data_IF_525243011999
#
_entry.id   IF_525243011999
#
_cell.length_a   1.000
_cell.length_b   1.000
_cell.length_c   1.000
_cell.angle_alpha   90.00
_cell.angle_beta   90.00
_cell.angle_gamma   90.00
#
_symmetry.space_group_name_H-M   'P 1'
#
loop_
_entity.id
_entity.type
_entity.pdbx_description
1 polymer ?
#
# COMPACT_ATOMS: atom_id res chain seq x y z
N UNK A 1 -11.23 -11.05 -33.26
CA UNK A 1 -12.48 -11.55 -32.43
C UNK A 1 -12.19 -10.43 -31.29
N UNK A 2 -13.55 -10.04 -31.44
CA UNK A 2 -13.31 -8.75 -30.44
C UNK A 2 -14.04 -9.00 -28.77
N UNK A 3 -13.42 -9.10 -27.73
CA UNK A 3 -13.98 -9.15 -26.25
C UNK A 3 -14.77 -7.48 -26.02
N UNK A 4 -16.30 -7.86 -26.71
CA UNK A 4 -16.85 -6.53 -26.21
C UNK A 4 -17.47 -6.10 -24.79
N UNK A 5 -16.88 -6.67 -24.01
CA UNK A 5 -17.07 -6.25 -22.30
C UNK A 5 -15.82 -5.64 -21.87
N UNK A 6 -14.80 -5.22 -22.30
CA UNK A 6 -14.06 -4.47 -21.91
C UNK A 6 -14.18 -3.43 -21.21
N UNK A 7 -15.19 -2.52 -21.44
CA UNK A 7 -15.96 -1.42 -20.53
C UNK A 7 -16.47 -2.03 -19.08
N UNK A 8 -17.06 -3.20 -19.46
CA UNK A 8 -17.70 -3.82 -17.71
C UNK A 8 -17.28 -4.41 -17.11
N UNK A 9 -15.87 -4.63 -17.50
CA UNK A 9 -15.05 -5.32 -16.96
C UNK A 9 -14.03 -3.50 -16.13
N UNK A 10 -13.63 -2.74 -16.77
CA UNK A 10 -13.25 -1.51 -16.34
C UNK A 10 -13.84 -0.65 -15.14
N UNK A 11 -15.21 -1.31 -14.91
CA UNK A 11 -16.36 -0.96 -14.06
C UNK A 11 -15.56 -1.23 -12.71
N UNK A 12 -14.90 -2.21 -12.21
CA UNK A 12 -14.22 -2.48 -11.28
C UNK A 12 -13.81 -1.34 -10.54
N UNK A 13 -13.51 -0.14 -11.28
CA UNK A 13 -12.77 1.05 -10.57
C UNK A 13 -13.96 1.98 -10.09
N UNK A 14 -15.02 1.72 -10.48
CA UNK A 14 -16.17 2.72 -10.23
C UNK A 14 -16.34 2.51 -8.42
N UNK A 15 -16.01 3.40 -7.48
CA UNK A 15 -15.97 3.11 -5.88
C UNK A 15 -16.20 4.20 -5.68
N UNK A 16 -16.88 4.18 -4.27
CA UNK A 16 -17.32 5.35 -3.76
C UNK A 16 -16.14 4.77 -2.07
N UNK A 17 -14.90 4.04 -2.49
CA UNK A 17 -13.97 4.16 -1.34
C UNK A 17 -12.76 5.02 -0.67
N UNK A 18 -13.11 5.70 0.10
CA UNK A 18 -12.29 6.55 1.13
C UNK A 18 -10.99 5.64 1.07
N UNK A 19 -9.83 6.09 0.90
CA UNK A 19 -8.55 5.61 1.10
C UNK A 19 -8.31 5.99 2.16
N UNK A 20 -8.49 6.73 2.84
CA UNK A 20 -8.35 7.03 4.56
C UNK A 20 -9.06 6.14 5.53
N UNK A 21 -9.92 4.91 4.86
CA UNK A 21 -10.60 4.35 5.64
C UNK A 21 -10.40 2.96 5.29
N UNK A 22 -9.52 2.53 4.90
CA UNK A 22 -9.49 1.51 4.15
C UNK A 22 -8.92 0.47 4.83
N UNK A 23 -8.52 0.30 6.32
CA UNK A 23 -7.66 0.26 6.75
C UNK A 23 -8.05 -0.72 8.27
N UNK A 24 -9.47 -1.60 7.75
CA UNK A 24 -9.95 -2.47 8.77
C UNK A 24 -9.79 -4.16 8.21
N UNK A 25 -9.51 -5.30 8.80
CA UNK A 25 -9.50 -6.43 8.05
C UNK A 25 -10.57 -6.80 7.77
N UNK A 26 -11.60 -6.61 8.64
CA UNK A 26 -13.21 -7.15 8.44
C UNK A 26 -13.78 -6.72 7.56
N UNK A 27 -13.55 -5.12 7.62
CA UNK A 27 -14.13 -4.29 6.21
C UNK A 27 -13.36 -4.76 4.69
N UNK A 28 -11.78 -4.74 4.78
CA UNK A 28 -11.36 -5.34 3.63
C UNK A 28 -11.92 -6.91 3.01
N UNK A 29 -11.83 -7.50 3.71
CA UNK A 29 -12.02 -8.89 3.64
C UNK A 29 -13.76 -9.06 2.89
N UNK A 30 -14.28 -8.49 3.54
CA UNK A 30 -16.09 -8.24 3.31
C UNK A 30 -16.01 -7.81 1.58
N UNK A 31 -15.05 -6.79 1.64
CA UNK A 31 -15.48 -5.58 0.54
C UNK A 31 -14.65 -6.22 -0.65
N UNK A 32 -13.67 -7.09 -0.32
CA UNK A 32 -12.93 -7.76 -1.49
C UNK A 32 -13.67 -8.52 -2.28
N UNK A 33 -14.36 -9.64 -1.11
CA UNK A 33 -15.00 -10.35 -1.53
C UNK A 33 -16.44 -10.16 -2.30
N UNK A 34 -16.86 -8.87 -1.55
CA UNK A 34 -17.97 -8.27 -2.82
C UNK A 34 -17.80 -8.15 -3.98
N UNK A 35 -16.20 -7.34 -4.31
CA UNK A 35 -16.11 -7.17 -5.69
C UNK A 35 -15.91 -8.11 -6.39
N UNK A 36 -15.22 -9.19 -5.73
CA UNK A 36 -14.92 -10.89 -6.57
C UNK A 36 -15.88 -11.15 -7.03
N UNK A 37 -17.02 -11.46 -6.16
CA UNK A 37 -18.63 -12.01 -6.15
C UNK A 37 -19.23 -11.42 -7.16
N UNK A 38 -19.14 -9.95 -7.54
CA UNK A 38 -19.22 -9.26 -8.17
C UNK A 38 -19.24 -8.98 -9.55
N UNK A 39 -17.71 -9.34 -9.64
CA UNK A 39 -17.58 -9.80 -11.28
C UNK A 39 -17.06 -10.75 -11.51
N UNK A 40 -17.20 -12.26 -10.75
CA UNK A 40 -16.57 -13.43 -11.44
C UNK A 40 -16.96 -14.21 -12.47
N UNK A 41 -18.43 -13.55 -13.19
CA UNK A 41 -18.85 -14.72 -14.00
C UNK A 41 -18.25 -14.05 -15.44
N UNK A 42 -18.10 -12.79 -15.13
CA UNK A 42 -17.61 -11.75 -16.21
C UNK A 42 -15.81 -12.01 -16.43
N UNK A 43 -15.10 -12.11 -15.65
CA UNK A 43 -14.04 -12.38 -15.47
C UNK A 43 -13.97 -13.93 -16.01
N UNK A 44 -14.70 -14.98 -15.69
CA UNK A 44 -14.93 -15.95 -15.81
C UNK A 44 -14.91 -16.19 -17.62
N UNK A 45 -15.83 -15.85 -17.87
CA UNK A 45 -16.14 -14.87 -19.62
C UNK A 45 -14.98 -14.45 -20.35
N UNK A 46 -14.31 -13.76 -20.11
CA UNK A 46 -12.94 -12.92 -20.21
C UNK A 46 -12.02 -14.45 -20.38
N UNK A 47 -11.84 -15.17 -19.20
CA UNK A 47 -10.73 -15.94 -19.41
C UNK A 47 -11.36 -17.23 -20.53
N UNK A 48 -12.28 -17.95 -20.63
CA UNK A 48 -12.89 -18.08 -21.87
C UNK A 48 -12.65 -17.86 -22.74
N UNK A 49 -12.88 -16.66 -23.16
CA UNK A 49 -12.26 -15.80 -24.17
C UNK A 49 -11.37 -16.33 -24.88
N UNK A 50 -10.27 -15.69 -23.74
CA UNK A 50 -9.16 -15.22 -23.89
C UNK A 50 -8.02 -16.89 -24.24
N UNK A 51 -8.97 -18.15 -23.85
CA UNK A 51 -8.56 -19.18 -23.69
C UNK A 51 -8.45 -19.56 -25.67
N UNK A 52 -9.28 -19.05 -26.43
CA UNK A 52 -9.84 -19.38 -27.51
C UNK A 52 -8.77 -18.42 -28.53
N UNK A 53 -8.30 -17.75 -28.09
CA UNK A 53 -7.07 -16.54 -28.56
C UNK A 53 -5.78 -17.30 -29.06
N UNK A 54 -5.06 -16.90 -29.93
CA UNK A 54 -3.41 -16.88 -29.97
C UNK A 54 -3.00 -15.93 -29.61
N UNK A 55 -1.67 -15.68 -29.21
CA UNK A 55 -0.81 -14.93 -28.63
C UNK A 55 -0.79 -13.77 -29.01
N UNK A 56 -0.46 -12.93 -30.13
CA UNK A 56 -0.84 -11.87 -30.41
C UNK A 56 -2.03 -11.08 -30.47
N UNK A 57 -2.97 -12.00 -30.45
CA UNK A 57 -4.76 -11.54 -30.05
C UNK A 57 -4.58 -11.79 -28.62
N UNK A 58 -4.05 -12.08 -28.05
CA UNK A 58 -4.17 -12.03 -26.55
C UNK A 58 -3.71 -11.02 -26.20
N UNK A 59 -2.02 -10.53 -26.65
CA UNK A 59 -1.90 -9.21 -25.89
C UNK A 59 -3.23 -8.08 -26.42
N UNK A 60 -3.07 -8.05 -27.23
CA UNK A 60 -4.14 -7.20 -28.09
C UNK A 60 -5.66 -6.96 -27.49
N UNK A 61 -5.90 -7.92 -27.01
CA UNK A 61 -7.29 -7.91 -25.92
C UNK A 61 -6.96 -7.41 -24.19
N UNK A 62 -5.74 -7.96 -24.01
CA UNK A 62 -5.01 -7.61 -22.72
C UNK A 62 -4.86 -6.10 -22.50
N UNK A 63 -4.33 -5.19 -23.78
CA UNK A 63 -3.94 -4.06 -23.51
C UNK A 63 -5.14 -3.02 -23.97
N UNK A 64 -5.92 -3.76 -24.89
CA UNK A 64 -7.68 -2.93 -25.04
C UNK A 64 -8.34 -3.19 -23.68
N UNK A 65 -8.38 -4.03 -22.58
CA UNK A 65 -9.19 -3.89 -21.62
C UNK A 65 -8.15 -3.23 -20.63
N UNK A 66 -6.80 -3.02 -20.37
CA UNK A 66 -5.71 -2.44 -19.59
C UNK A 66 -6.11 -0.72 -20.00
N UNK A 67 -6.40 -0.58 -21.12
CA UNK A 67 -6.30 0.62 -22.07
C UNK A 67 -8.22 1.30 -20.93
N UNK A 68 -9.14 0.20 -20.90
CA UNK A 68 -10.84 0.81 -21.06
C UNK A 68 -10.51 0.83 -19.22
N UNK A 69 -9.74 0.50 -18.27
CA UNK A 69 -9.44 0.66 -17.36
C UNK A 69 -8.67 2.29 -16.90
N UNK A 70 -7.99 2.65 -17.98
CA UNK A 70 -7.40 3.54 -17.23
C UNK A 70 -8.61 4.98 -17.87
N UNK A 71 -8.97 4.55 -18.83
CA UNK A 71 -9.73 5.77 -19.94
C UNK A 71 -11.40 5.87 -18.67
N UNK A 72 -11.77 4.41 -18.11
CA UNK A 72 -12.28 5.17 -16.53
C UNK A 72 -12.12 5.64 -15.35
N UNK A 73 -10.71 5.28 -15.09
CA UNK A 73 -10.32 6.49 -14.28
C UNK A 73 -9.83 7.75 -14.68
N UNK A 74 -9.39 7.93 -16.08
CA UNK A 74 -9.83 9.40 -16.86
C UNK A 74 -11.06 10.16 -16.86
N UNK A 75 -12.32 9.25 -17.07
CA UNK A 75 -13.27 9.58 -17.15
C UNK A 75 -14.12 10.55 -15.42
N UNK A 76 -13.80 9.65 -14.68
CA UNK A 76 -13.95 9.36 -13.20
C UNK A 76 -13.22 10.97 -12.73
N UNK A 77 -12.23 10.90 -13.40
CA UNK A 77 -11.29 12.56 -12.36
C UNK A 77 -11.40 13.76 -13.15
N UNK A 78 -12.05 13.51 -14.57
CA UNK A 78 -12.43 14.60 -15.54
C UNK A 78 -13.87 15.15 -14.65
N UNK A 79 -14.65 14.35 -14.40
CA UNK A 79 -16.22 14.56 -13.40
C UNK A 79 -15.70 15.07 -11.83
N UNK A 80 -14.49 14.73 -11.18
CA UNK A 80 -14.30 15.34 -9.79
C UNK A 80 -13.67 16.43 -10.28
N UNK A 81 -14.28 17.54 -9.08
CA UNK A 81 -13.71 18.85 -8.86
C UNK A 81 -12.55 18.71 -8.80
N UNK A 82 -11.74 20.02 -9.26
CA UNK A 82 -10.19 20.40 -9.46
C UNK A 82 -9.64 19.88 -7.92
N UNK A 83 -10.03 20.71 -7.31
CA UNK A 83 -9.60 20.89 -5.88
C UNK A 83 -9.45 19.26 -5.28
N UNK A 84 -10.20 18.09 -5.54
CA UNK A 84 -10.80 17.25 -5.11
C UNK A 84 -9.81 15.70 -5.67
N UNK A 85 -9.40 16.39 -7.18
CA UNK A 85 -8.86 15.40 -7.97
C UNK A 85 -7.93 14.58 -7.22
N UNK A 86 -6.77 15.32 -6.35
CA UNK A 86 -5.56 14.88 -6.18
C UNK A 86 -5.93 13.41 -4.99
N UNK A 87 -6.91 14.26 -4.37
CA UNK A 87 -7.13 12.81 -3.24
C UNK A 87 -8.15 11.92 -3.68
N UNK A 88 -9.05 12.33 -4.96
CA UNK A 88 -9.61 11.15 -5.79
C UNK A 88 -8.71 9.92 -6.41
N UNK A 89 -7.46 10.76 -7.18
CA UNK A 89 -6.49 9.97 -7.76
C UNK A 89 -5.80 9.23 -6.87
N UNK A 90 -5.32 9.58 -5.40
CA UNK A 90 -4.78 9.16 -4.60
C UNK A 90 -5.84 7.40 -4.34
N UNK A 91 -6.87 7.94 -3.44
CA UNK A 91 -7.98 6.92 -3.03
C UNK A 91 -8.06 5.83 -4.15
N UNK A 92 -8.40 6.14 -5.72
CA UNK A 92 -8.00 5.58 -6.64
C UNK A 92 -7.17 4.23 -7.16
N UNK A 93 -5.79 5.01 -6.82
CA UNK A 93 -4.65 4.18 -7.11
C UNK A 93 -4.52 3.02 -5.68
N UNK A 94 -4.89 3.55 -4.71
CA UNK A 94 -4.98 2.57 -3.77
C UNK A 94 -6.23 1.42 -3.78
N UNK A 95 -7.25 1.85 -4.30
CA UNK A 95 -7.79 0.74 -5.19
C UNK A 95 -7.63 0.38 -5.94
N UNK A 96 -7.01 0.84 -7.03
CA UNK A 96 -6.30 -0.23 -7.91
C UNK A 96 -5.30 -1.31 -7.49
N UNK A 97 -4.72 -0.92 -6.51
CA UNK A 97 -3.36 -1.66 -5.52
C UNK A 97 -3.87 -3.15 -4.80
N UNK A 98 -5.31 -2.39 -4.13
CA UNK A 98 -5.85 -3.55 -2.84
C UNK A 98 -6.77 -4.44 -3.55
N UNK A 99 -7.94 -4.21 -4.77
CA UNK A 99 -9.29 -4.44 -4.90
C UNK A 99 -8.83 -4.90 -6.15
N UNK A 100 -8.55 -4.18 -7.06
CA UNK A 100 -8.68 -4.68 -8.60
C UNK A 100 -7.36 -5.45 -8.45
N UNK A 101 -6.15 -5.03 -8.73
CA UNK A 101 -5.46 -6.07 -9.33
C UNK A 101 -5.39 -7.54 -8.75
N UNK A 102 -5.40 -7.56 -6.99
CA UNK A 102 -5.51 -8.77 -6.59
C UNK A 102 -7.19 -9.42 -7.05
N UNK A 103 -7.88 -8.67 -6.79
CA UNK A 103 -9.48 -9.56 -7.09
C UNK A 103 -8.90 -10.43 -8.87
N UNK A 104 -8.31 -9.48 -10.12
CA UNK A 104 -8.41 -9.87 -11.33
C UNK A 104 -7.15 -11.14 -11.22
N UNK A 105 -6.34 -11.20 -10.27
CA UNK A 105 -4.86 -12.18 -10.49
C UNK A 105 -6.06 -13.81 -9.28
N UNK A 106 -7.16 -13.10 -8.87
CA UNK A 106 -7.07 -13.82 -7.83
C UNK A 106 -7.60 -15.64 -8.46
N UNK A 107 -8.13 -15.41 -10.22
CA UNK A 107 -8.82 -16.27 -10.60
C UNK A 107 -7.63 -17.54 -10.80
N UNK A 108 -6.38 -17.22 -10.59
CA UNK A 108 -5.15 -17.97 -10.63
C UNK A 108 -4.94 -18.67 -12.25
N UNK A 109 -5.13 -18.01 -13.06
CA UNK A 109 -4.97 -18.13 -14.47
C UNK A 109 -3.89 -17.29 -15.15
N UNK A 110 -2.79 -17.81 -16.15
CA UNK A 110 -2.20 -17.58 -16.97
C UNK A 110 -2.50 -16.59 -17.85
N UNK A 111 -3.97 -15.96 -17.78
CA UNK A 111 -4.72 -14.79 -18.55
C UNK A 111 -4.97 -13.79 -17.93
N UNK A 112 -5.60 -13.93 -16.37
CA UNK A 112 -6.05 -13.43 -15.31
C UNK A 112 -4.41 -12.72 -15.05
N UNK A 113 -3.43 -14.05 -14.62
CA UNK A 113 -2.05 -13.13 -14.28
C UNK A 113 -1.50 -12.27 -15.70
N UNK A 114 -1.14 -12.27 -16.40
CA UNK A 114 -1.04 -11.04 -17.66
C UNK A 114 -1.85 -9.91 -17.66
N UNK A 115 -3.01 -10.07 -17.92
CA UNK A 115 -3.90 -8.90 -17.14
C UNK A 115 -3.66 -8.14 -16.32
N UNK A 116 -3.22 -8.68 -14.90
CA UNK A 116 -3.53 -7.94 -13.83
C UNK A 116 -1.80 -7.54 -14.46
N UNK A 117 -0.71 -7.83 -14.86
CA UNK A 117 0.38 -7.26 -14.68
C UNK A 117 0.73 -6.05 -16.09
N UNK A 118 -0.48 -5.98 -17.69
CA UNK A 118 -1.06 -5.10 -18.19
C UNK A 118 -1.47 -4.25 -17.08
N UNK A 119 -2.34 -4.50 -16.50
CA UNK A 119 -3.17 -3.14 -15.46
C UNK A 119 -2.16 -2.34 -14.96
N UNK A 120 -1.11 -3.11 -14.16
CA UNK A 120 -0.05 -2.52 -13.93
C UNK A 120 1.07 -1.40 -14.52
N UNK A 121 0.92 -2.16 -15.52
CA UNK A 121 1.82 -1.62 -16.59
C UNK A 121 1.08 -0.03 -17.28
N UNK A 122 -0.18 -0.64 -17.18
CA UNK A 122 -1.05 0.53 -17.52
C UNK A 122 -0.81 1.84 -16.68
N UNK A 123 -1.29 1.43 -15.71
CA UNK A 123 -1.25 1.95 -14.63
C UNK A 123 0.18 3.28 -14.44
N UNK A 124 1.01 2.57 -14.11
CA UNK A 124 2.51 3.50 -13.91
C UNK A 124 3.06 3.87 -14.86
N UNK A 125 2.10 4.06 -16.45
CA UNK A 125 2.49 4.99 -17.20
C UNK A 125 1.90 6.00 -17.34
N UNK A 126 0.65 5.63 -17.11
CA UNK A 126 -0.51 6.80 -17.10
C UNK A 126 -0.47 8.29 -15.78
N UNK A 127 0.45 7.11 -14.60
CA UNK A 127 0.22 7.89 -13.39
C UNK A 127 1.62 7.56 -12.80
N UNK A 128 2.94 8.15 -13.32
CA UNK A 128 4.14 7.21 -13.03
C UNK A 128 4.62 7.83 -11.48
N UNK A 129 4.00 9.15 -11.15
CA UNK A 129 4.00 9.79 -9.79
C UNK A 129 3.39 9.05 -8.83
N UNK A 130 2.36 7.98 -9.06
CA UNK A 130 1.73 6.87 -8.06
C UNK A 130 1.47 5.32 -8.58
N UNK A 131 3.36 4.87 -8.71
CA UNK A 131 3.40 3.56 -8.96
C UNK A 131 2.23 2.60 -8.06
N UNK A 132 1.82 1.46 -8.73
CA UNK A 132 1.02 0.55 -7.80
C UNK A 132 2.10 -1.23 -8.35
N UNK A 133 1.84 -2.09 -7.29
CA UNK A 133 2.90 -3.45 -7.16
C UNK A 133 1.65 -4.49 -7.63
N UNK A 134 2.11 -5.22 -8.16
CA UNK A 134 1.21 -6.51 -8.39
C UNK A 134 1.30 -6.93 -6.76
N UNK A 135 -0.10 -6.72 -5.95
CA UNK A 135 -0.19 -7.49 -4.88
C UNK A 135 -0.88 -8.68 -5.14
N UNK A 136 -1.56 -9.52 -3.67
CA UNK A 136 -2.41 -10.69 -3.67
C UNK A 136 -3.39 -10.57 -2.67
N UNK A 137 -4.53 -10.57 -3.18
CA UNK A 137 -5.28 -11.11 -2.19
C UNK A 137 -4.66 -11.92 -0.36
N UNK A 138 -4.26 -12.45 -0.38
CA UNK A 138 -3.33 -13.22 0.50
C UNK A 138 -2.54 -12.13 1.36
N UNK A 139 -1.35 -11.80 0.52
CA UNK A 139 -0.39 -11.06 0.57
C UNK A 139 -1.33 -9.96 1.47
N UNK A 140 -2.44 -9.16 1.47
CA UNK A 140 -2.46 -7.59 1.22
C UNK A 140 -3.50 -8.37 3.10
N UNK A 141 -4.44 -9.53 2.54
CA UNK A 141 -4.95 -9.62 4.19
C UNK A 141 -4.59 -10.65 4.96
N UNK A 142 -3.41 -10.75 4.57
CA UNK A 142 -2.46 -11.77 5.92
C UNK A 142 -1.33 -10.50 6.83
N UNK A 143 -1.59 -8.84 5.76
CA UNK A 143 -0.93 -7.94 5.75
C UNK A 143 -1.72 -6.96 7.37
N UNK A 144 -3.18 -7.46 7.39
CA UNK A 144 -3.86 -7.15 8.63
C UNK A 144 -3.96 -8.08 9.87
N UNK A 145 -3.45 -9.32 9.38
CA UNK A 145 -3.26 -10.50 10.41
C UNK A 145 -1.91 -10.01 11.13
N UNK A 146 -0.95 -9.81 10.36
CA UNK A 146 0.51 -9.64 11.00
C UNK A 146 0.80 -8.34 12.24
N UNK A 147 -0.32 -8.34 13.26
CA UNK A 147 -0.29 -6.87 13.82
C UNK A 147 2.11 -6.80 14.03
N UNK A 148 2.98 -6.76 13.26
CA UNK A 148 4.03 -6.47 13.62
C UNK A 148 4.31 -5.11 13.98
N UNK A 149 4.72 -5.16 15.39
CA UNK A 149 4.95 -4.23 16.36
C UNK A 149 5.89 -2.74 16.07
N UNK A 150 5.35 -1.64 15.71
CA UNK A 150 6.20 -0.21 15.35
C UNK A 150 7.00 0.22 16.63
N UNK A 151 8.42 -1.22 16.83
CA UNK A 151 8.93 -0.98 17.92
C UNK A 151 9.08 0.49 18.66
N UNK A 152 9.61 1.48 17.69
CA UNK A 152 10.40 2.96 17.76
C UNK A 152 9.09 3.59 18.24
N UNK A 153 8.20 3.55 17.59
CA UNK A 153 6.78 3.87 17.69
C UNK A 153 5.76 3.95 19.05
N UNK A 154 5.85 2.51 19.29
CA UNK A 154 5.56 2.01 20.57
C UNK A 154 6.38 2.32 22.05
N UNK A 155 7.78 2.48 21.85
CA UNK A 155 8.42 2.69 22.85
C UNK A 155 8.51 4.05 23.21
N UNK A 156 8.24 4.64 22.04
CA UNK A 156 7.89 6.49 21.66
C UNK A 156 6.44 6.62 22.66
N UNK A 157 5.20 6.04 22.23
CA UNK A 157 3.97 6.13 23.04
C UNK A 157 3.77 5.89 24.21
N UNK A 158 4.45 4.74 24.39
CA UNK A 158 4.26 4.15 25.65
C UNK A 158 5.52 5.07 26.94
N UNK A 159 6.68 5.66 26.33
CA UNK A 159 7.09 6.81 27.37
C UNK A 159 6.48 7.61 27.42
N UNK A 160 5.43 8.03 26.85
CA UNK A 160 4.55 9.77 26.54
C UNK A 160 3.22 9.18 27.62
N UNK A 161 3.17 7.94 27.94
CA UNK A 161 1.95 7.37 28.63
C UNK A 161 0.56 7.36 27.88
N UNK A 162 1.09 7.17 26.29
CA UNK A 162 -0.16 6.97 25.40
C UNK A 162 0.13 5.04 25.34
N UNK A 163 -1.23 4.91 25.44
CA UNK A 163 -1.69 3.53 25.82
C UNK A 163 -1.29 3.08 23.80
N UNK A 164 -1.12 1.83 23.59
CA UNK A 164 -0.75 0.43 22.57
C UNK A 164 -1.59 1.19 21.39
N UNK A 165 -3.42 1.42 21.69
CA UNK A 165 -4.30 1.65 20.78
C UNK A 165 -4.07 2.96 20.88
N UNK A 166 -3.32 4.24 20.66
CA UNK A 166 -3.44 5.54 20.79
C UNK A 166 -3.45 5.65 19.04
N UNK A 167 -4.25 7.40 18.94
CA UNK A 167 -4.61 7.36 17.19
C UNK A 167 -3.45 7.84 16.65
N UNK A 168 -2.12 8.32 17.20
CA UNK A 168 -1.26 8.24 16.74
C UNK A 168 -0.54 6.77 16.30
N UNK A 169 -0.31 6.15 16.61
CA UNK A 169 0.21 4.72 16.28
C UNK A 169 -0.80 3.87 15.68
N UNK A 170 -2.03 3.89 15.33
CA UNK A 170 -2.79 3.54 14.38
C UNK A 170 -2.37 4.25 13.29
N UNK A 171 -2.60 5.32 13.35
CA UNK A 171 -2.40 6.23 11.95
C UNK A 171 -1.01 6.04 11.44
N UNK A 172 0.24 5.46 12.21
CA UNK A 172 1.10 5.02 11.54
C UNK A 172 1.30 3.34 11.17
N UNK A 173 1.08 2.62 12.07
CA UNK A 173 0.34 1.20 11.80
C UNK A 173 -0.09 1.32 10.30
N UNK A 174 -1.34 1.86 10.29
CA UNK A 174 -2.06 1.77 9.40
C UNK A 174 -1.24 2.56 7.77
N UNK A 175 -0.63 3.72 8.07
CA UNK A 175 0.33 4.05 6.58
C UNK A 175 1.76 2.82 6.06
N UNK A 176 2.46 2.02 7.23
CA UNK A 176 3.09 1.05 7.17
C UNK A 176 2.20 -0.36 6.25
N UNK A 177 1.05 -0.65 7.34
CA UNK A 177 0.85 -1.98 6.64
C UNK A 177 0.25 -2.10 5.56
N UNK A 178 -0.64 -0.56 4.79
CA UNK A 178 -1.14 -0.47 3.48
C UNK A 178 0.12 0.34 2.93
N UNK A 179 -0.23 1.61 2.72
CA UNK A 179 0.68 2.46 1.72
C UNK A 179 1.98 1.70 1.77
N UNK A 180 2.83 1.99 2.59
CA UNK A 180 4.23 1.29 2.50
C UNK A 180 4.47 0.19 1.81
N UNK A 181 3.98 -0.91 1.96
CA UNK A 181 3.84 -2.43 1.89
C UNK A 181 3.77 -2.49 0.58
N UNK A 182 3.00 -1.32 -0.65
CA UNK A 182 2.51 -1.35 -1.65
C UNK A 182 3.19 -0.75 -2.47
N UNK A 183 4.24 0.02 -1.98
CA UNK A 183 5.23 0.76 -3.02
C UNK A 183 6.46 -0.07 -3.04
N UNK A 184 7.10 0.26 -4.51
CA UNK A 184 8.45 -0.52 -4.65
C UNK A 184 9.58 -0.11 -3.80
N UNK A 185 9.89 -1.42 -3.64
CA UNK A 185 10.99 -1.61 -2.63
C UNK A 185 10.42 -1.74 -1.05
N UNK A 186 9.04 -1.10 -0.70
CA UNK A 186 8.53 -1.05 0.69
C UNK A 186 8.49 -2.17 1.86
N UNK A 187 8.20 -2.86 1.19
CA UNK A 187 8.21 -4.54 1.88
C UNK A 187 9.65 -4.70 2.44
N UNK A 188 10.66 -4.44 1.48
CA UNK A 188 11.79 -4.96 2.52
C UNK A 188 12.58 -3.46 3.04
N UNK A 189 12.06 -2.23 3.07
CA UNK A 189 12.21 -1.54 3.89
C UNK A 189 11.99 -1.41 5.38
N UNK A 190 10.14 -2.07 4.87
CA UNK A 190 9.85 -2.73 6.23
C UNK A 190 10.63 -3.51 6.73
N UNK A 191 10.92 -4.96 6.29
CA UNK A 191 11.77 -5.78 6.84
C UNK A 191 13.34 -5.87 7.12
N UNK A 192 13.78 -4.17 6.79
CA UNK A 192 14.50 -3.22 7.48
C UNK A 192 14.78 -2.99 8.41
N UNK A 193 13.60 -1.99 9.03
CA UNK A 193 13.15 -1.15 10.02
C UNK A 193 12.80 -2.70 11.05
N UNK A 194 12.01 -3.35 10.72
CA UNK A 194 12.19 -4.96 11.87
C UNK A 194 13.31 -5.62 12.26
N UNK A 195 14.42 -5.62 11.36
CA UNK A 195 15.96 -6.03 11.77
C UNK A 195 16.55 -4.97 12.71
N UNK A 196 16.37 -3.74 12.55
CA UNK A 196 17.16 -1.99 13.38
C UNK A 196 16.40 -1.74 14.53
N UNK A 197 15.23 -1.34 14.12
CA UNK A 197 14.42 -0.81 15.55
C UNK A 197 14.33 -1.54 16.93
N UNK A 198 14.47 -3.07 16.93
CA UNK A 198 14.62 -3.72 18.17
C UNK A 198 16.04 -3.11 18.56
N UNK A 199 16.85 -3.00 17.90
CA UNK A 199 18.27 -2.88 18.99
C UNK A 199 19.13 -1.53 18.99
N UNK A 200 18.03 -0.25 18.58
CA UNK A 200 17.43 0.82 18.54
C UNK A 200 16.94 1.31 19.80
N UNK A 201 15.78 0.44 19.69
CA UNK A 201 15.18 0.54 21.22
C UNK A 201 15.64 0.03 22.38
N UNK A 202 15.84 -1.06 22.11
CA UNK A 202 17.42 -2.27 23.35
C UNK A 202 18.03 -0.41 24.21
N UNK A 203 19.18 0.27 22.96
CA UNK A 203 20.27 0.75 23.32
C UNK A 203 19.20 2.07 23.83
N UNK A 204 18.51 2.85 23.28
CA UNK A 204 18.01 3.82 24.29
C UNK A 204 17.21 3.63 25.46
N UNK A 205 16.55 2.45 25.71
CA UNK A 205 16.24 2.16 26.99
C UNK A 205 16.97 1.90 27.99
N UNK A 206 17.91 1.62 27.67
CA UNK A 206 18.86 1.40 28.42
C UNK A 206 20.12 2.65 28.82
N UNK A 207 18.92 4.00 28.99
CA UNK A 207 19.70 5.11 28.77
C UNK A 207 19.07 5.58 30.44
N UNK A 208 19.63 6.26 31.15
CA UNK A 208 18.60 7.10 31.96
C UNK A 208 18.16 8.44 31.73
N UNK A 209 18.51 9.12 30.42
CA UNK A 209 17.80 9.75 29.80
C UNK A 209 16.59 9.41 28.68
N UNK A 210 16.09 8.15 28.94
CA UNK A 210 15.22 7.36 27.98
C UNK A 210 14.33 8.41 27.78
N UNK A 211 13.54 8.87 28.90
CA UNK A 211 12.35 9.68 28.29
C UNK A 211 12.34 11.50 27.50
N UNK A 212 13.78 11.68 27.76
CA UNK A 212 13.35 12.71 26.90
C UNK A 212 14.39 12.59 25.77
N UNK A 213 14.81 11.29 25.21
CA UNK A 213 14.72 10.94 24.32
C UNK A 213 14.07 10.42 23.19
N UNK A 214 12.90 9.70 23.76
CA UNK A 214 11.46 9.57 23.21
C UNK A 214 11.17 11.15 22.99
N UNK A 215 10.47 11.66 23.90
CA UNK A 215 10.06 13.01 23.28
C UNK A 215 10.53 13.93 22.44
N UNK A 216 11.64 13.59 22.39
CA UNK A 216 12.73 14.16 20.98
C UNK A 216 12.10 12.91 19.81
N UNK A 217 12.17 12.20 19.79
CA UNK A 217 11.48 11.48 19.04
C UNK A 217 10.12 11.56 18.45
N UNK A 218 9.50 12.07 19.33
CA UNK A 218 8.05 12.03 18.95
C UNK A 218 8.14 13.34 18.58
N UNK A 219 8.42 14.70 18.37
CA UNK A 219 8.83 15.64 18.06
C UNK A 219 9.09 15.92 16.86
N UNK A 220 10.53 15.12 16.58
CA UNK A 220 11.26 15.29 15.07
C UNK A 220 10.77 14.16 13.65
N UNK A 221 10.24 13.36 14.80
CA UNK A 221 9.88 12.12 13.43
C UNK A 221 8.29 11.70 13.65
N UNK A 222 7.95 11.27 14.34
CA UNK A 222 6.35 10.54 14.65
C UNK A 222 5.17 11.55 14.51
N UNK A 223 5.37 12.82 14.92
CA UNK A 223 4.40 14.03 14.73
C UNK A 223 4.53 14.44 13.43
N UNK A 224 5.04 14.87 12.79
CA UNK A 224 6.13 15.31 11.43
C UNK A 224 5.35 13.76 10.66
N UNK A 225 5.55 13.17 10.49
CA UNK A 225 5.35 11.78 9.65
C UNK A 225 3.49 11.70 9.67
N UNK A 226 2.95 11.88 11.16
CA UNK A 226 1.41 11.83 10.99
C UNK A 226 0.84 13.63 10.40
N UNK A 227 1.25 14.26 10.43
CA UNK A 227 0.91 15.52 9.71
C UNK A 227 0.93 15.01 8.20
N UNK A 228 1.66 14.30 7.45
CA UNK A 228 1.85 14.00 6.69
C UNK A 228 1.19 13.49 5.62
N UNK A 229 0.80 11.95 6.50
CA UNK A 229 -0.06 11.12 6.49
C UNK A 229 -1.77 11.64 6.28
N UNK A 230 -1.79 12.75 7.14
CA UNK A 230 -2.85 13.14 7.10
C UNK A 230 -3.38 14.42 5.90
N UNK A 231 -2.11 15.05 5.54
CA UNK A 231 -2.10 15.69 4.08
C UNK A 231 -1.35 14.95 3.22
N UNK A 232 -1.82 13.54 2.91
CA UNK A 232 -1.20 12.71 1.84
C UNK A 232 -0.27 12.86 1.31
N UNK A 233 0.89 13.26 1.84
CA UNK A 233 2.71 13.16 1.85
C UNK A 233 2.94 12.00 1.99
N UNK A 234 2.49 10.99 1.31
CA UNK A 234 2.98 9.85 1.85
C UNK A 234 4.52 9.26 1.36
N UNK A 235 4.81 10.09 0.31
CA UNK A 235 6.41 9.56 0.00
C UNK A 235 7.33 10.60 0.50
N UNK A 236 6.96 11.81 1.60
CA UNK A 236 7.10 12.76 2.46
C UNK A 236 7.89 11.79 3.56
N UNK A 237 6.59 11.67 3.95
CA UNK A 237 6.70 10.31 5.36
C UNK A 237 7.51 9.14 5.01
N UNK A 238 7.72 8.36 3.99
CA UNK A 238 7.76 7.34 3.70
C UNK A 238 9.89 7.89 4.03
N UNK A 239 10.39 8.76 3.65
CA UNK A 239 11.68 9.35 3.74
C UNK A 239 12.05 9.98 4.96
N UNK A 240 10.71 10.30 5.87
CA UNK A 240 10.97 10.68 7.04
C UNK A 240 10.98 9.54 8.77
N UNK A 241 10.27 8.68 7.98
CA UNK A 241 10.08 7.08 8.46
C UNK A 241 11.15 6.42 8.64
N UNK A 242 11.56 6.83 7.09
CA UNK A 242 13.01 5.80 6.98
C UNK A 242 14.70 6.71 7.53
N UNK A 243 14.58 7.49 7.50
CA UNK A 243 15.92 8.73 7.89
C UNK A 243 15.46 8.61 9.74
N UNK A 244 14.27 8.03 10.26
CA UNK A 244 14.55 7.96 11.57
C UNK A 244 14.88 6.69 12.28
N UNK A 245 14.91 5.55 11.99
CA UNK A 245 15.52 4.47 12.00
C UNK A 245 17.23 4.17 11.70
N UNK A 246 17.46 5.06 10.60
CA UNK A 246 18.53 5.54 9.93
C UNK A 246 19.72 6.32 10.92
N UNK A 247 19.24 7.61 11.65
CA UNK A 247 19.55 8.47 12.57
C UNK A 247 19.52 8.22 14.31
N UNK A 248 18.59 6.88 14.13
CA UNK A 248 18.31 6.75 15.81
C UNK A 248 19.73 5.75 15.64
N UNK A 249 20.04 4.62 15.03
CA UNK A 249 21.06 3.74 15.07
C UNK A 249 22.71 4.56 14.82
N UNK A 250 22.44 5.36 14.18
CA UNK A 250 23.86 6.41 14.12
C UNK A 250 23.76 6.95 15.44
N UNK A 251 22.66 7.22 15.88
CA UNK A 251 23.26 7.99 17.27
C UNK A 251 23.54 6.93 18.48
N UNK A 252 22.91 5.67 18.63
CA UNK A 252 22.96 5.18 20.23
C UNK A 252 23.04 3.82 19.98
N UNK A 253 23.35 3.34 18.67
CA UNK A 253 24.15 2.05 18.14
C UNK A 253 25.47 2.15 17.79
N UNK A 254 25.51 2.86 16.57
CA UNK A 254 27.36 2.77 16.40
C UNK A 254 28.83 3.07 17.56
N UNK A 255 28.43 3.71 18.54
CA UNK A 255 29.42 4.00 19.36
C UNK A 255 29.91 2.61 20.54
N UNK A 256 29.79 1.16 19.37
CA UNK A 256 30.21 0.07 19.86
C UNK A 256 31.72 -0.54 18.82
N UNK A 257 32.53 0.11 18.83
CA UNK A 257 33.69 -0.33 18.18
C UNK A 257 33.62 -2.52 18.11
N UNK A 258 32.94 -2.68 17.10
CA UNK A 258 33.63 -4.40 16.68
C UNK A 258 35.11 -4.19 16.29
N UNK A 259 35.90 -4.69 17.49
CA UNK A 259 37.25 -5.45 17.48
C UNK A 259 36.19 -6.76 17.02
N UNK A 260 36.37 -7.16 16.07
CA UNK A 260 36.48 -9.35 15.42
C UNK A 260 37.70 -9.01 15.65
N UNK A 261 38.28 -10.36 16.20
CA UNK A 261 39.68 -11.34 16.40
C UNK A 261 40.11 -11.57 15.13
#
# INVERSE_FOLDING_TARGET
MEFTKTRDLARMMEHEVDGSKMFGKKTYDDAFQKLFDQYKDLMQEYVNFCGTLEKDALEDVQDQVSRAFIACEEERLARTPARQRKVRLYDDNLYMALFVVPAVSQFKTQYTDALADCLVKAWRQQYPQHPINRGSYEQISNGFKKRRFCYITTAVCESLGKGDDCQELNCLREYRDHWLMLVENGPALVDEYYLRAPEVVRAIDSRPDRGRIYEGIYQKYIRPCISMIREGRYEDCKNKYMSMVTDLENCYCRDGSYTKH
#
